data_IF_102073386695
#
_entry.id   IF_102073386695
#
_cell.length_a   1.000
_cell.length_b   1.000
_cell.length_c   1.000
_cell.angle_alpha   90.00
_cell.angle_beta   90.00
_cell.angle_gamma   90.00
#
_symmetry.space_group_name_H-M   'P 1'
#
loop_
_entity.id
_entity.type
_entity.pdbx_description
1 polymer ?
#
# COMPACT_ATOMS: atom_id res chain seq x y z
N UNK A 1 17.54 -14.33 12.28
CA UNK A 1 17.24 -13.39 12.75
C UNK A 1 15.58 -13.13 12.54
N UNK A 2 14.42 -12.98 13.45
CA UNK A 2 13.26 -12.52 12.78
C UNK A 2 12.93 -11.26 12.70
N UNK A 3 12.32 -10.52 11.84
CA UNK A 3 12.73 -9.44 11.74
C UNK A 3 11.46 -8.70 12.40
N UNK A 4 11.67 -7.76 13.01
CA UNK A 4 10.50 -7.32 14.21
C UNK A 4 9.95 -6.03 13.34
N UNK A 5 10.44 -5.82 11.73
CA UNK A 5 9.48 -4.94 11.39
C UNK A 5 8.19 -5.33 11.15
N UNK A 6 8.03 -6.29 10.48
CA UNK A 6 6.58 -7.13 10.28
C UNK A 6 5.53 -6.65 11.58
N UNK A 7 6.40 -7.09 13.00
CA UNK A 7 5.72 -7.08 13.94
C UNK A 7 5.27 -5.78 14.92
N UNK A 8 6.06 -4.51 14.57
CA UNK A 8 6.20 -3.74 14.76
C UNK A 8 5.25 -3.03 13.71
N UNK A 9 5.11 -3.22 12.89
CA UNK A 9 4.11 -2.20 11.76
C UNK A 9 3.08 -2.38 12.19
N UNK A 10 2.54 -3.82 12.44
CA UNK A 10 1.24 -4.63 12.69
C UNK A 10 0.30 -3.80 13.88
N UNK A 11 1.61 -3.85 15.10
CA UNK A 11 1.37 -3.56 16.38
C UNK A 11 0.96 -1.74 15.90
N UNK A 12 1.96 -0.81 15.14
CA UNK A 12 1.83 0.56 14.95
C UNK A 12 0.46 0.44 14.15
N UNK A 13 -0.08 -0.43 13.25
CA UNK A 13 -1.07 -0.71 12.48
C UNK A 13 -2.46 -0.41 13.62
N UNK A 14 -2.44 -1.45 14.61
CA UNK A 14 -3.64 -1.65 15.56
C UNK A 14 -3.44 -0.39 16.33
N UNK A 15 -2.85 0.24 16.96
CA UNK A 15 -2.37 1.50 18.00
C UNK A 15 -3.20 2.36 16.79
N UNK A 16 -2.51 3.02 15.90
CA UNK A 16 -3.39 3.78 15.11
C UNK A 16 -5.03 3.78 14.21
N UNK A 17 -5.52 2.56 14.74
CA UNK A 17 -6.60 2.19 14.21
C UNK A 17 -7.71 2.17 15.49
N UNK A 18 -6.74 2.25 16.56
CA UNK A 18 -7.75 2.26 18.45
C UNK A 18 -7.84 3.77 18.63
N UNK A 19 -6.51 4.39 18.13
CA UNK A 19 -5.98 5.80 18.34
C UNK A 19 -5.80 6.77 17.14
N UNK A 20 -6.56 6.93 16.76
CA UNK A 20 -5.93 7.68 15.38
C UNK A 20 -4.98 8.53 15.65
N UNK A 21 -3.70 8.64 14.76
CA UNK A 21 -2.52 9.64 14.68
C UNK A 21 -2.40 9.60 13.47
N UNK A 22 -2.52 10.28 12.79
CA UNK A 22 -2.00 10.95 11.22
C UNK A 22 -0.73 10.99 11.42
N UNK A 23 -0.14 11.55 12.21
CA UNK A 23 1.32 11.60 12.36
C UNK A 23 2.11 10.84 12.35
N UNK A 24 1.48 9.73 12.52
CA UNK A 24 2.74 8.41 12.77
C UNK A 24 1.82 7.40 11.68
N UNK A 25 0.83 7.81 10.89
CA UNK A 25 0.14 6.47 10.11
C UNK A 25 1.01 6.68 8.80
N UNK A 26 1.90 7.67 8.34
CA UNK A 26 2.78 7.26 7.11
C UNK A 26 3.88 6.31 7.78
N UNK A 27 4.52 5.74 9.23
CA UNK A 27 4.86 5.24 9.42
C UNK A 27 4.67 3.58 8.65
N UNK A 28 3.05 3.29 8.39
CA UNK A 28 2.52 1.68 7.81
C UNK A 28 3.03 1.29 7.09
N UNK A 29 3.83 2.56 5.81
CA UNK A 29 4.48 2.32 4.66
C UNK A 29 6.14 2.08 4.41
N UNK A 30 6.55 1.57 5.62
CA UNK A 30 7.73 1.27 5.85
C UNK A 30 8.55 -0.03 5.55
N UNK A 31 7.55 -1.05 5.88
CA UNK A 31 8.20 -2.13 5.19
C UNK A 31 7.98 -2.72 3.51
N UNK A 32 7.05 -1.26 3.34
CA UNK A 32 7.15 -1.34 1.63
C UNK A 32 8.21 -0.84 1.07
N UNK A 33 8.58 0.31 1.63
CA UNK A 33 10.15 0.88 1.74
C UNK A 33 11.63 0.02 1.81
N UNK A 34 11.47 -0.55 3.05
CA UNK A 34 12.55 -1.09 3.15
C UNK A 34 12.50 -2.80 2.01
N UNK A 35 11.60 -3.40 1.52
CA UNK A 35 11.63 -4.15 0.58
C UNK A 35 11.68 -3.87 -1.11
N UNK A 36 11.95 -2.81 -0.88
CA UNK A 36 12.19 -1.94 -2.40
C UNK A 36 14.05 -1.57 -1.93
N UNK A 37 14.02 -0.66 -1.15
CA UNK A 37 15.64 -0.46 -0.97
C UNK A 37 16.16 -1.79 -1.45
N UNK A 38 15.78 -2.78 -0.36
CA UNK A 38 16.39 -4.28 -0.43
C UNK A 38 16.63 -4.69 -1.54
N UNK A 39 15.80 -4.64 -2.72
CA UNK A 39 15.74 -4.90 -4.01
C UNK A 39 16.47 -4.28 -4.83
N UNK A 40 16.11 -2.82 -4.64
CA UNK A 40 17.18 -2.21 -5.32
C UNK A 40 18.99 -1.78 -4.89
N UNK A 41 19.26 -2.16 -3.79
CA UNK A 41 20.74 -2.54 -3.46
C UNK A 41 20.83 -4.33 -3.95
N UNK A 42 19.98 -5.51 -4.18
CA UNK A 42 20.14 -6.31 -4.49
C UNK A 42 20.54 -7.41 -2.93
N UNK A 43 20.18 -6.84 -1.88
CA UNK A 43 20.45 -7.26 -0.82
C UNK A 43 19.64 -8.95 -0.84
N UNK A 44 20.53 -9.76 -1.25
CA UNK A 44 20.16 -11.34 -1.25
C UNK A 44 19.96 -12.34 -0.53
N UNK A 45 19.76 -11.79 0.96
CA UNK A 45 20.17 -12.77 2.04
C UNK A 45 18.32 -12.61 2.33
N UNK A 46 17.85 -11.79 1.74
CA UNK A 46 16.44 -11.91 2.24
C UNK A 46 15.74 -12.93 0.28
N UNK A 47 14.48 -13.56 0.95
CA UNK A 47 14.61 -14.92 -0.24
C UNK A 47 13.78 -14.15 -1.67
N UNK A 48 12.75 -13.20 -1.13
CA UNK A 48 12.46 -12.13 -2.42
C UNK A 48 13.26 -11.55 -3.36
N UNK A 49 14.46 -10.95 -2.91
CA UNK A 49 15.38 -10.45 -3.14
C UNK A 49 16.34 -11.41 -4.23
N UNK A 50 16.54 -12.84 -3.24
CA UNK A 50 17.32 -13.88 -3.91
C UNK A 50 16.69 -14.45 -5.19
N UNK A 51 15.21 -14.48 -4.86
CA UNK A 51 14.62 -15.22 -6.25
C UNK A 51 14.11 -14.30 -7.47
N UNK A 52 13.80 -13.06 -6.55
CA UNK A 52 13.38 -12.28 -8.01
C UNK A 52 14.76 -11.03 -8.78
N UNK A 53 15.34 -10.52 -8.00
CA UNK A 53 16.25 -9.58 -7.50
C UNK A 53 17.59 -10.17 -9.37
N UNK A 54 18.67 -9.82 -8.36
CA UNK A 54 19.88 -9.88 -9.42
C UNK A 54 20.48 -8.27 -9.85
N UNK A 55 21.96 -8.97 -9.34
CA UNK A 55 22.89 -7.41 -9.60
C UNK A 55 23.09 -7.24 -11.02
N UNK A 56 23.07 -7.93 -11.80
CA UNK A 56 22.87 -7.62 -13.51
C UNK A 56 22.11 -7.11 -13.86
N UNK A 57 20.62 -6.56 -13.26
CA UNK A 57 19.47 -6.43 -13.32
C UNK A 57 19.65 -4.72 -13.86
N UNK A 58 19.22 -4.09 -15.04
CA UNK A 58 19.28 -2.26 -14.88
C UNK A 58 18.42 -1.94 -13.25
N UNK A 59 18.65 -0.87 -12.57
CA UNK A 59 18.32 -0.56 -11.21
C UNK A 59 16.66 -0.07 -11.14
N UNK A 60 16.19 -0.02 -12.87
CA UNK A 60 14.88 0.30 -12.71
C UNK A 60 13.80 -0.93 -12.77
N UNK A 61 14.54 -1.85 -13.10
CA UNK A 61 14.23 -3.16 -13.15
C UNK A 61 14.43 -4.05 -11.50
N UNK A 62 15.17 -3.84 -11.12
CA UNK A 62 15.14 -3.93 -9.34
C UNK A 62 14.59 -3.19 -8.10
N UNK A 63 14.45 -1.96 -8.75
CA UNK A 63 13.07 -1.54 -8.05
C UNK A 63 11.83 -2.21 -8.87
N UNK A 64 11.57 -2.78 -10.05
CA UNK A 64 9.83 -3.03 -10.13
C UNK A 64 9.82 -4.79 -10.13
N UNK A 65 11.07 -5.41 -9.47
CA UNK A 65 11.43 -6.46 -8.71
C UNK A 65 10.30 -6.51 -7.45
N UNK A 66 10.28 -5.55 -6.92
CA UNK A 66 9.76 -5.51 -5.87
C UNK A 66 8.33 -5.72 -5.66
N UNK A 67 7.92 -5.89 -6.73
CA UNK A 67 6.06 -6.59 -7.23
C UNK A 67 6.38 -7.64 -8.08
N UNK A 68 7.39 -7.91 -7.82
CA UNK A 68 7.40 -9.49 -8.86
C UNK A 68 6.21 -10.83 -8.08
N UNK A 69 6.58 -10.66 -6.80
CA UNK A 69 5.70 -11.64 -6.22
C UNK A 69 4.37 -10.89 -5.73
N UNK A 70 3.80 -11.85 -4.61
CA UNK A 70 2.71 -11.69 -4.52
C UNK A 70 2.49 -10.33 -2.75
N UNK A 71 4.07 -10.49 -1.72
CA UNK A 71 4.16 -9.54 -1.18
C UNK A 71 4.37 -8.33 -0.99
N UNK A 72 5.08 -8.41 -1.86
CA UNK A 72 5.39 -6.28 -2.40
C UNK A 72 4.12 -5.53 -3.35
N UNK A 73 3.51 -6.31 -3.44
CA UNK A 73 1.91 -5.64 -4.19
C UNK A 73 1.10 -5.43 -2.91
N UNK A 74 0.97 -6.10 -2.09
CA UNK A 74 0.23 -6.11 -0.84
C UNK A 74 0.55 -4.93 0.55
N UNK A 75 2.18 -5.17 0.16
CA UNK A 75 2.87 -4.11 1.11
C UNK A 75 3.31 -2.51 0.84
N UNK A 76 2.69 -2.74 -0.81
CA UNK A 76 2.87 -1.31 -1.51
C UNK A 76 1.15 -0.80 -1.16
N UNK A 77 0.24 -1.87 -1.39
CA UNK A 77 -1.55 -1.34 -1.09
C UNK A 77 -1.40 -0.79 0.40
N UNK A 78 -1.01 -1.47 1.29
CA UNK A 78 -0.79 -0.73 2.76
C UNK A 78 0.03 0.75 2.60
N UNK A 79 0.75 1.36 2.38
CA UNK A 79 2.00 1.94 1.42
C UNK A 79 0.57 3.09 1.19
N UNK A 80 0.09 2.62 0.32
CA UNK A 80 -0.71 3.93 -0.52
C UNK A 80 -1.87 4.35 -0.01
N UNK A 81 -2.47 2.86 1.14
CA UNK A 81 -3.45 3.31 2.23
C UNK A 81 -3.31 4.32 3.32
N UNK A 82 -2.06 3.80 3.65
CA UNK A 82 -0.76 4.79 4.40
C UNK A 82 -0.95 6.28 4.52
N UNK A 83 -0.69 6.34 3.26
CA UNK A 83 -0.29 7.89 2.71
C UNK A 83 -2.03 8.75 2.12
N UNK A 84 -2.59 7.87 1.92
CA UNK A 84 -3.97 8.61 1.51
C UNK A 84 -4.61 8.91 2.69
N UNK A 85 -4.88 8.01 4.06
CA UNK A 85 -5.07 8.38 5.49
C UNK A 85 -4.30 9.84 5.95
N UNK A 86 -3.35 9.79 5.33
CA UNK A 86 -2.27 10.51 5.89
C UNK A 86 -2.59 12.26 5.58
N UNK A 87 -3.18 12.26 3.59
CA UNK A 87 -3.60 13.17 3.33
C UNK A 87 -4.94 13.82 3.62
N UNK A 88 -5.93 12.64 3.89
CA UNK A 88 -6.83 13.11 4.26
C UNK A 88 -7.48 12.93 5.51
N UNK A 89 -6.15 13.42 6.62
CA UNK A 89 -6.34 13.46 8.27
C UNK A 89 -7.19 14.15 8.65
N UNK A 90 -7.77 15.34 8.38
CA UNK A 90 -8.68 16.33 9.14
C UNK A 90 -9.84 15.90 8.59
N UNK A 91 -10.76 16.36 9.11
CA UNK A 91 -12.42 16.06 8.86
C UNK A 91 -12.70 16.59 7.41
N UNK A 92 -13.64 16.09 6.59
CA UNK A 92 -14.08 16.47 5.40
C UNK A 92 -15.20 17.40 5.40
N UNK A 93 -15.58 18.06 4.37
CA UNK A 93 -16.65 18.72 4.01
C UNK A 93 -17.94 18.19 4.83
N UNK A 94 -18.22 18.99 6.04
CA UNK A 94 -19.46 18.53 7.10
C UNK A 94 -19.66 17.08 7.56
N UNK A 95 -17.93 16.76 7.72
CA UNK A 95 -18.01 15.68 8.86
C UNK A 95 -17.68 16.04 10.18
N UNK A 96 -18.44 15.38 10.87
CA UNK A 96 -18.73 15.39 12.35
C UNK A 96 -17.56 14.92 12.77
N UNK A 97 -16.99 14.86 14.67
CA UNK A 97 -16.47 13.91 15.03
C UNK A 97 -15.96 12.48 15.08
N UNK A 98 -17.65 12.18 15.22
CA UNK A 98 -17.49 10.63 15.07
C UNK A 98 -17.39 10.24 13.77
N UNK A 99 -18.03 11.02 12.36
CA UNK A 99 -18.06 10.38 11.33
C UNK A 99 -16.10 10.49 10.86
N UNK A 100 -15.95 11.35 10.97
CA UNK A 100 -13.97 11.77 11.28
C UNK A 100 -13.32 10.64 10.90
N UNK A 101 -13.37 10.48 12.84
CA UNK A 101 -12.94 9.41 13.39
C UNK A 101 -13.08 8.19 13.20
N UNK A 102 -14.30 7.71 12.98
CA UNK A 102 -14.68 6.17 12.08
C UNK A 102 -14.45 6.06 10.68
N UNK A 103 -13.66 7.16 10.40
CA UNK A 103 -13.16 7.13 9.09
C UNK A 103 -11.78 6.65 9.15
N UNK A 104 -11.14 7.38 9.49
CA UNK A 104 -9.74 7.30 10.23
C UNK A 104 -9.29 6.46 10.40
N UNK A 105 -10.39 5.66 11.32
CA UNK A 105 -10.12 4.22 11.90
C UNK A 105 -10.73 3.21 10.67
N UNK A 106 -11.39 3.53 10.09
CA UNK A 106 -11.47 2.29 8.85
C UNK A 106 -10.62 2.33 7.70
N UNK A 107 -10.16 3.09 7.59
CA UNK A 107 -8.29 3.55 6.92
C UNK A 107 -7.41 2.55 7.01
N UNK A 108 -7.25 3.13 8.47
CA UNK A 108 -6.10 2.23 8.98
C UNK A 108 -6.44 0.74 9.19
N UNK A 109 -7.65 0.63 9.55
CA UNK A 109 -8.05 -0.92 9.86
C UNK A 109 -7.84 -1.95 8.33
N UNK A 110 -8.18 -1.21 7.37
CA UNK A 110 -7.71 -2.06 6.13
C UNK A 110 -6.44 -1.75 5.71
N UNK A 111 -5.37 -0.82 6.63
CA UNK A 111 -4.28 -0.89 6.29
C UNK A 111 -3.46 -1.89 7.57
N UNK A 112 -3.99 -2.32 8.55
CA UNK A 112 -4.01 -3.69 9.19
C UNK A 112 -4.61 -4.51 8.80
N UNK A 113 -5.29 -5.03 7.81
CA UNK A 113 -5.41 -5.96 7.01
C UNK A 113 -4.66 -6.51 6.53
N UNK A 114 -4.43 -5.33 5.29
CA UNK A 114 -3.06 -5.79 4.62
C UNK A 114 -1.42 -6.06 5.08
N UNK A 115 -1.37 -5.34 6.45
CA UNK A 115 -0.46 -5.65 7.05
C UNK A 115 -0.35 -7.04 7.56
N UNK A 116 -1.74 -7.21 7.96
CA UNK A 116 -1.55 -8.86 8.61
C UNK A 116 -1.33 -9.61 7.50
N UNK A 117 -1.91 -9.32 6.67
CA UNK A 117 -1.59 -10.54 5.44
C UNK A 117 -0.65 -10.28 4.82
N UNK A 118 0.45 -9.42 4.92
CA UNK A 118 1.56 -9.79 4.47
C UNK A 118 2.70 -10.08 5.68
N UNK A 119 2.02 -10.01 6.53
CA UNK A 119 2.61 -11.09 8.01
C UNK A 119 2.88 -12.05 7.54
N UNK A 120 1.94 -13.20 7.32
CA UNK A 120 1.60 -14.30 6.87
C UNK A 120 2.41 -14.59 5.52
N UNK A 121 2.73 -13.64 4.60
CA UNK A 121 3.58 -14.02 3.71
C UNK A 121 4.95 -14.30 3.71
N UNK A 122 5.39 -13.51 4.70
CA UNK A 122 6.76 -13.62 5.57
C UNK A 122 8.10 -12.75 4.26
N UNK A 123 7.70 -11.56 4.03
CA UNK A 123 8.05 -10.90 2.78
C UNK A 123 9.83 -10.59 3.35
N UNK A 124 10.55 -11.17 4.19
CA UNK A 124 11.51 -10.74 4.85
C UNK A 124 12.14 -11.87 5.24
N UNK A 125 11.31 -13.33 4.67
CA UNK A 125 11.98 -14.42 5.16
C UNK A 125 13.75 -14.47 4.77
N UNK A 126 14.57 -15.20 5.53
CA UNK A 126 15.76 -15.56 5.16
C UNK A 126 15.83 -16.27 3.27
N UNK A 127 16.73 -15.99 3.02
CA UNK A 127 17.23 -16.92 1.49
C UNK A 127 17.39 -18.18 2.16
N UNK A 128 16.94 -19.15 1.64
CA UNK A 128 17.73 -20.45 1.90
C UNK A 128 18.64 -21.23 0.23
N UNK A 129 18.38 -20.42 -1.09
CA UNK A 129 18.66 -20.23 -1.81
C UNK A 129 18.59 -19.18 -3.21
N UNK A 130 19.45 -19.02 -4.08
CA UNK A 130 19.03 -18.13 -5.13
C UNK A 130 18.01 -18.56 -5.96
N UNK A 131 17.43 -17.97 -6.66
CA UNK A 131 16.35 -18.14 -7.82
C UNK A 131 16.26 -17.85 -9.06
N UNK A 132 15.90 -18.14 -10.28
CA UNK A 132 15.90 -17.67 -11.13
C UNK A 132 16.33 -16.34 -11.82
N UNK A 133 15.97 -15.34 -10.64
CA UNK A 133 15.46 -14.01 -11.14
C UNK A 133 14.24 -13.27 -11.89
N UNK A 134 14.31 -11.81 -11.74
CA UNK A 134 13.33 -11.42 -12.56
C UNK A 134 12.84 -11.76 -13.93
N UNK A 135 11.98 -12.72 -14.01
CA UNK A 135 11.12 -12.85 -15.51
C UNK A 135 11.24 -12.14 -16.48
N UNK A 136 11.84 -12.53 -17.53
CA UNK A 136 12.43 -11.82 -18.93
C UNK A 136 11.31 -10.98 -19.48
N UNK A 137 10.18 -11.84 -19.55
CA UNK A 137 9.13 -11.00 -19.79
C UNK A 137 8.52 -9.94 -18.99
N UNK A 138 8.87 -9.76 -17.73
CA UNK A 138 8.54 -8.93 -16.96
C UNK A 138 9.48 -7.38 -16.78
N UNK A 139 10.75 -7.74 -17.59
CA UNK A 139 11.53 -6.27 -18.04
C UNK A 139 10.77 -5.47 -18.74
N UNK A 140 9.72 -4.77 -18.78
CA UNK A 140 8.99 -3.90 -19.31
C UNK A 140 8.92 -2.32 -18.84
N UNK A 141 8.80 -0.87 -19.37
CA UNK A 141 8.43 -0.20 -19.14
C UNK A 141 7.08 -0.29 -18.10
N UNK A 142 6.16 -0.99 -18.40
CA UNK A 142 4.69 -1.25 -17.78
C UNK A 142 4.97 -1.57 -16.84
N UNK A 143 5.80 -2.41 -16.57
CA UNK A 143 5.74 -3.39 -15.40
C UNK A 143 6.13 -2.60 -14.23
N UNK A 144 7.70 -1.71 -14.76
CA UNK A 144 7.35 -0.45 -13.93
C UNK A 144 6.59 0.83 -13.18
N UNK A 145 5.66 0.98 -14.55
CA UNK A 145 4.58 2.36 -13.94
C UNK A 145 3.13 1.73 -13.41
N UNK A 146 3.46 0.61 -13.87
CA UNK A 146 1.07 0.18 -14.18
C UNK A 146 1.31 0.24 -12.72
N UNK A 147 1.93 -1.46 -11.69
CA UNK A 147 1.66 -1.62 -10.34
C UNK A 147 1.62 -0.61 -9.44
N UNK A 148 2.03 0.16 -9.53
CA UNK A 148 2.15 1.27 -8.50
C UNK A 148 0.61 2.38 -8.83
N UNK A 149 0.31 2.44 -10.11
CA UNK A 149 -1.05 3.24 -10.76
C UNK A 149 -2.37 2.65 -10.69
N UNK A 150 -2.09 1.14 -10.55
CA UNK A 150 -3.24 0.32 -10.22
C UNK A 150 -3.46 0.08 -8.90
N UNK A 151 -2.79 -0.16 -8.03
CA UNK A 151 -2.76 -0.16 -6.50
C UNK A 151 -3.09 1.14 -6.22
N UNK A 152 -2.57 2.52 -6.35
CA UNK A 152 -3.05 3.91 -6.37
C UNK A 152 -4.66 4.18 -6.49
N UNK A 153 -5.28 3.56 -7.31
CA UNK A 153 -6.62 3.57 -7.98
C UNK A 153 -7.22 2.31 -6.72
N UNK A 154 -6.58 1.07 -6.60
CA UNK A 154 -7.39 0.63 -5.60
C UNK A 154 -7.99 1.08 -4.60
N UNK A 155 -6.54 1.74 -3.95
CA UNK A 155 -6.72 2.35 -2.49
C UNK A 155 -8.01 3.84 -2.95
N UNK A 156 -7.90 4.92 -3.65
CA UNK A 156 -8.68 5.54 -3.76
C UNK A 156 -10.00 5.16 -3.68
N UNK A 157 -10.32 3.76 -4.43
CA UNK A 157 -11.62 3.14 -4.54
C UNK A 157 -12.10 2.57 -2.96
N UNK A 158 -11.00 2.23 -2.54
CA UNK A 158 -11.38 1.99 -0.82
C UNK A 158 -11.51 2.85 -0.23
N UNK A 159 -10.85 4.35 -0.13
CA UNK A 159 -11.24 5.19 0.90
C UNK A 159 -12.62 6.14 0.05
N UNK A 160 -13.19 6.12 -0.92
CA UNK A 160 -14.20 6.13 -1.21
C UNK A 160 -15.19 5.29 -0.45
N UNK A 161 -15.40 3.95 -0.29
CA UNK A 161 -16.25 3.30 -0.20
C UNK A 161 -15.92 3.20 1.32
N UNK A 162 -15.10 3.99 2.06
CA UNK A 162 -15.05 3.92 3.71
C UNK A 162 -15.91 5.23 3.90
N UNK A 163 -15.42 6.11 3.37
CA UNK A 163 -16.44 7.88 3.27
C UNK A 163 -18.12 7.11 2.97
N UNK A 164 -18.40 6.70 2.18
CA UNK A 164 -20.00 6.23 1.96
C UNK A 164 -19.95 5.40 3.24
N UNK A 165 -19.48 4.46 3.24
CA UNK A 165 -20.16 3.73 4.61
C UNK A 165 -20.23 4.45 6.35
N UNK A 166 -19.07 5.21 6.70
CA UNK A 166 -18.71 6.05 7.71
C UNK A 166 -20.25 7.12 7.54
N UNK A 167 -20.96 7.83 6.67
CA UNK A 167 -21.41 8.52 6.60
C UNK A 167 -22.70 8.03 6.78
N UNK A 168 -23.19 6.69 6.22
CA UNK A 168 -24.08 5.56 6.68
C UNK A 168 -24.37 5.40 7.87
N UNK A 169 -23.19 5.43 8.60
CA UNK A 169 -23.31 4.56 9.79
C UNK A 169 -23.26 5.83 10.96
N UNK A 170 -23.07 6.97 10.53
CA UNK A 170 -22.74 8.65 11.73
C UNK A 170 -24.00 9.45 10.96
N UNK A 171 -23.50 10.30 9.93
CA UNK A 171 -23.93 11.61 9.19
C UNK A 171 -23.56 11.56 7.78
N UNK A 172 -24.36 11.88 6.88
CA UNK A 172 -24.20 12.18 5.42
C UNK A 172 -23.94 13.24 5.26
N UNK A 173 -24.32 14.11 6.06
CA UNK A 173 -24.17 15.73 5.74
C UNK A 173 -22.54 16.27 5.02
N UNK A 174 -22.84 16.90 4.12
CA UNK A 174 -21.51 17.16 3.48
C UNK A 174 -21.10 15.76 2.34
N UNK A 175 -21.61 14.78 2.44
CA UNK A 175 -21.21 13.20 2.22
C UNK A 175 -20.58 13.22 0.66
N UNK A 176 -21.66 14.41 -0.35
CA UNK A 176 -21.32 14.55 -1.29
C UNK A 176 -20.27 15.50 -1.93
N UNK A 177 -19.63 16.37 -1.54
CA UNK A 177 -18.22 16.59 -1.38
C UNK A 177 -17.23 16.07 -1.22
N UNK A 178 -17.19 15.34 0.10
CA UNK A 178 -16.35 14.30 0.72
C UNK A 178 -16.04 13.49 -0.14
N UNK A 179 -16.91 12.84 -1.04
CA UNK A 179 -16.89 12.25 -2.57
C UNK A 179 -16.79 12.11 -2.99
N UNK A 180 -16.95 13.72 -3.71
CA UNK A 180 -16.52 14.36 -5.06
C UNK A 180 -14.85 15.18 -5.11
N UNK A 181 -14.38 14.51 -3.70
CA UNK A 181 -13.02 15.09 -3.84
C UNK A 181 -11.98 14.00 -3.80
N UNK A 182 -12.31 12.55 -3.33
CA UNK A 182 -11.43 11.50 -4.09
C UNK A 182 -11.90 10.82 -5.16
N UNK A 183 -13.33 10.98 -5.57
CA UNK A 183 -13.44 10.77 -6.96
C UNK A 183 -13.04 10.92 -8.18
N UNK A 184 -12.78 12.68 -8.36
CA UNK A 184 -11.67 13.04 -9.17
C UNK A 184 -10.51 12.61 -9.18
N UNK A 185 -9.69 11.93 -8.52
CA UNK A 185 -8.45 11.61 -8.53
C UNK A 185 -8.70 9.89 -8.38
N UNK A 186 -9.77 9.60 -7.82
CA UNK A 186 -10.06 7.81 -8.46
C UNK A 186 -10.58 7.71 -9.67
N UNK A 187 -11.23 8.30 -10.53
CA UNK A 187 -11.31 8.29 -11.72
C UNK A 187 -10.37 8.15 -12.62
N UNK A 188 -9.26 9.48 -12.28
CA UNK A 188 -8.08 9.56 -13.26
C UNK A 188 -7.26 8.50 -13.23
N UNK A 189 -6.94 8.29 -11.67
CA UNK A 189 -5.95 6.89 -11.73
C UNK A 189 -6.59 5.57 -11.85
N UNK A 190 -7.69 5.54 -11.94
CA UNK A 190 -8.02 4.24 -12.28
C UNK A 190 -8.23 4.31 -14.13
N UNK A 191 -8.50 5.14 -14.58
CA UNK A 191 -8.19 5.50 -15.97
C UNK A 191 -7.11 5.08 -16.37
N UNK A 192 -6.25 5.62 -15.66
CA UNK A 192 -5.01 5.08 -16.54
C UNK A 192 -4.34 3.89 -15.83
N UNK A 193 -4.12 3.21 -14.64
CA UNK A 193 -4.13 2.08 -14.03
C UNK A 193 -5.01 0.95 -15.27
N UNK A 194 -6.27 1.16 -15.11
CA UNK A 194 -6.78 0.00 -16.56
C UNK A 194 -6.45 0.20 -17.44
N UNK A 195 -6.24 1.73 -18.14
CA UNK A 195 -5.44 1.89 -19.56
C UNK A 195 -4.28 1.16 -19.93
N UNK A 196 -3.04 1.73 -19.10
CA UNK A 196 -2.00 0.60 -19.30
C UNK A 196 -2.02 -0.26 -19.09
N UNK A 197 -2.73 -1.33 -17.96
CA UNK A 197 -2.75 -2.64 -17.72
C UNK A 197 -3.13 -3.70 -19.00
N UNK A 198 -3.82 -2.71 -20.32
CA UNK A 198 -4.16 -3.37 -21.14
C UNK A 198 -3.38 -3.28 -22.32
N UNK A 199 -2.02 -2.45 -22.35
CA UNK A 199 -1.49 -2.46 -23.35
C UNK A 199 -0.27 -3.58 -23.44
#
# INVERSE_FOLDING_TARGET
>A
MESLLMPLAVVTAAWVTYKPDARITWILALPFFVLAAMFTMDYNSIHLVAWYGGEDLPLKYRFAATWAAREGPILLWAAWMALLTTIWRNPLSGENEETHLMRVRMMNGFALTLLLVAWILQPFKEAESAGPGLNELLQTDLMIIHPPLIFLAYSLCITLAIIAITSLMTSSEGVKDSLIQVARPAFFFSTLGIGLGGL
#
